data_IF_631803953273
#
_entry.id   IF_631803953273
#
_cell.length_a   1.000
_cell.length_b   1.000
_cell.length_c   1.000
_cell.angle_alpha   90.00
_cell.angle_beta   90.00
_cell.angle_gamma   90.00
#
_symmetry.space_group_name_H-M   'P 1'
#
loop_
_entity.id
_entity.type
_entity.pdbx_description
1 polymer ?
#
# COMPACT_ATOMS: atom_id res chain seq x y z
N UNK A 1 -41.30 3.19 -1.10
CA UNK A 1 -40.55 3.22 -0.06
C UNK A 1 -39.71 1.48 -0.93
N UNK A 2 -38.25 1.81 -0.99
CA UNK A 2 -37.81 0.35 -1.14
C UNK A 2 -36.47 1.29 -0.40
N UNK A 3 -35.81 0.83 0.36
CA UNK A 3 -34.21 1.80 0.84
C UNK A 3 -33.87 0.51 0.77
N UNK A 4 -33.29 -0.44 -0.48
CA UNK A 4 -32.58 -1.25 -1.00
C UNK A 4 -31.27 -0.85 -1.23
N UNK A 5 -30.33 -0.37 -0.48
CA UNK A 5 -29.13 0.15 -0.76
C UNK A 5 -28.66 -0.74 -0.17
N UNK A 6 -28.11 -1.81 -0.87
CA UNK A 6 -28.05 -3.16 -0.32
C UNK A 6 -26.79 -2.58 0.79
N UNK A 7 -26.99 -3.01 1.89
CA UNK A 7 -25.71 -3.29 2.85
C UNK A 7 -24.29 -3.16 3.08
N UNK A 8 -24.64 -4.22 1.97
CA UNK A 8 -23.12 -5.27 1.53
C UNK A 8 -22.10 -3.85 -0.02
N UNK A 9 -23.27 -3.49 -0.30
CA UNK A 9 -22.33 -2.38 -1.17
C UNK A 9 -22.03 -1.38 -0.99
N UNK A 10 -22.91 -0.68 0.47
CA UNK A 10 -22.23 0.15 1.39
C UNK A 10 -21.10 -0.41 2.48
N UNK A 11 -20.80 -1.44 2.63
CA UNK A 11 -19.94 -1.99 3.17
C UNK A 11 -18.42 -2.47 2.35
N UNK A 12 -18.81 -2.50 1.00
CA UNK A 12 -17.59 -2.54 0.03
C UNK A 12 -17.28 -1.00 -0.31
N UNK A 13 -18.07 -0.11 -0.79
CA UNK A 13 -18.21 0.70 -0.89
C UNK A 13 -16.60 1.96 0.43
N UNK A 14 -16.80 1.60 1.63
CA UNK A 14 -16.79 2.35 2.57
C UNK A 14 -15.14 1.11 3.02
N UNK A 15 -15.36 0.05 2.64
CA UNK A 15 -13.83 -0.59 3.07
C UNK A 15 -12.74 0.45 1.37
N UNK A 16 -13.46 0.07 -0.10
CA UNK A 16 -12.82 0.73 -0.67
C UNK A 16 -12.43 2.38 -0.54
N UNK A 17 -12.74 2.84 0.06
CA UNK A 17 -12.57 4.46 0.39
C UNK A 17 -11.51 4.80 1.73
N UNK A 18 -11.52 3.46 2.51
CA UNK A 18 -10.40 3.67 3.44
C UNK A 18 -9.12 3.04 3.19
N UNK A 19 -9.13 1.96 2.07
CA UNK A 19 -8.35 1.74 1.06
C UNK A 19 -7.45 2.92 0.50
N UNK A 20 -8.21 3.28 -0.07
CA UNK A 20 -7.70 4.48 -1.16
C UNK A 20 -6.70 5.35 -0.53
N UNK A 21 -7.86 5.83 0.69
CA UNK A 21 -7.59 6.92 1.99
C UNK A 21 -6.25 6.76 2.91
N UNK A 22 -6.07 5.42 2.74
CA UNK A 22 -5.18 4.89 3.10
C UNK A 22 -2.94 4.99 2.69
N UNK A 23 -3.80 4.22 1.24
CA UNK A 23 -2.94 4.54 0.52
C UNK A 23 -2.36 5.88 0.24
N UNK A 24 -3.22 6.64 -0.33
CA UNK A 24 -2.94 8.27 -0.89
C UNK A 24 -2.19 8.51 0.21
N UNK A 25 -2.40 8.42 1.72
CA UNK A 25 -1.59 9.16 2.54
C UNK A 25 -0.28 8.46 2.56
N UNK A 26 -0.07 7.23 2.60
CA UNK A 26 1.04 6.81 2.88
C UNK A 26 1.90 7.30 1.33
N UNK A 27 1.86 7.13 0.50
CA UNK A 27 2.39 7.78 -0.70
C UNK A 27 2.37 8.79 -0.73
N UNK A 28 1.50 9.65 -0.13
CA UNK A 28 2.05 11.32 0.22
C UNK A 28 3.12 11.11 0.75
N UNK A 29 2.85 10.58 2.32
CA UNK A 29 4.77 10.84 3.00
C UNK A 29 6.07 10.33 2.40
N UNK A 30 5.77 9.22 1.66
CA UNK A 30 7.11 8.57 0.91
C UNK A 30 7.77 10.01 -0.15
N UNK A 31 6.19 10.70 -0.80
CA UNK A 31 6.32 11.41 -1.75
C UNK A 31 7.77 12.54 -1.39
N UNK A 32 7.20 12.98 -0.18
CA UNK A 32 7.60 14.43 0.89
C UNK A 32 9.04 13.97 1.39
N UNK A 33 9.33 12.71 1.55
CA UNK A 33 10.20 12.37 1.96
C UNK A 33 11.30 12.23 0.71
N UNK A 34 11.16 11.43 0.06
CA UNK A 34 12.38 11.27 -1.44
C UNK A 34 12.36 12.43 -2.08
N UNK A 35 11.72 13.43 -2.09
CA UNK A 35 11.63 14.66 -2.82
C UNK A 35 12.12 14.23 -4.30
N UNK A 36 13.32 14.89 -4.75
CA UNK A 36 14.15 14.80 -5.88
C UNK A 36 13.94 13.40 -6.76
N UNK A 37 14.05 12.28 -5.73
CA UNK A 37 14.59 10.72 -6.28
C UNK A 37 12.96 10.44 -6.78
N UNK A 38 12.13 10.68 -6.27
CA UNK A 38 10.62 10.60 -6.53
C UNK A 38 10.14 10.84 -8.13
N UNK A 39 11.09 12.11 -8.22
CA UNK A 39 11.02 12.13 -10.01
C UNK A 39 11.45 11.12 -10.84
N UNK A 40 12.19 10.00 -10.44
CA UNK A 40 12.92 8.91 -11.19
C UNK A 40 11.86 8.35 -11.69
N UNK A 41 10.95 7.78 -10.22
CA UNK A 41 9.76 7.06 -10.71
C UNK A 41 8.65 7.48 -12.24
N UNK A 42 8.68 5.94 -12.93
CA UNK A 42 7.60 6.34 -14.06
C UNK A 42 6.26 6.36 -13.28
N UNK A 43 5.19 7.21 -14.09
CA UNK A 43 3.77 6.79 -13.40
C UNK A 43 3.26 5.62 -13.21
N UNK A 44 3.35 4.47 -14.27
CA UNK A 44 3.50 3.00 -13.99
C UNK A 44 4.10 2.62 -12.74
N UNK A 45 5.41 2.89 -12.58
CA UNK A 45 5.86 2.38 -11.01
C UNK A 45 5.09 3.32 -10.21
N UNK A 46 4.29 4.21 -9.81
CA UNK A 46 4.19 4.63 -8.93
C UNK A 46 2.26 4.09 -8.69
N UNK A 47 2.13 3.77 -10.30
CA UNK A 47 0.45 3.26 -9.95
C UNK A 47 0.59 1.51 -9.72
N UNK A 48 2.03 0.54 -9.81
CA UNK A 48 2.30 -0.64 -8.99
C UNK A 48 2.32 -0.31 -8.09
N UNK A 49 3.31 0.51 -7.55
CA UNK A 49 3.72 0.61 -6.11
C UNK A 49 2.02 0.91 -4.84
N UNK A 50 1.28 1.98 -5.50
CA UNK A 50 -0.01 2.57 -4.94
C UNK A 50 -1.03 1.07 -4.79
N UNK A 51 -0.83 0.34 -6.22
CA UNK A 51 -1.79 -0.91 -6.07
C UNK A 51 -1.28 -1.82 -5.05
N UNK A 52 0.23 -2.05 -5.08
CA UNK A 52 0.75 -3.32 -4.15
C UNK A 52 0.33 -2.72 -2.68
N UNK A 53 0.65 -1.46 -2.55
CA UNK A 53 0.69 -0.89 -1.37
C UNK A 53 -1.05 -0.99 -0.74
N UNK A 54 -2.17 -1.08 -1.55
CA UNK A 54 -3.58 -1.48 -1.49
C UNK A 54 -3.67 -2.66 -1.25
N UNK A 55 -2.91 -3.60 -1.75
CA UNK A 55 -3.62 -5.36 -1.90
C UNK A 55 -2.70 -5.61 -0.57
N UNK A 56 -1.95 -5.17 0.09
CA UNK A 56 -1.17 -5.29 1.19
C UNK A 56 -1.89 -4.97 2.32
N UNK A 57 -2.46 -3.82 2.36
CA UNK A 57 -3.75 -3.31 3.31
C UNK A 57 -4.37 -3.87 3.72
N UNK A 58 -5.37 -4.18 2.34
CA UNK A 58 -6.33 -5.26 2.68
C UNK A 58 -6.32 -6.29 3.41
N UNK A 59 -4.67 -7.44 3.32
CA UNK A 59 -4.38 -8.35 4.22
C UNK A 59 -4.26 -7.85 5.74
N UNK A 60 -3.05 -6.89 5.78
CA UNK A 60 -2.67 -6.64 7.11
C UNK A 60 -4.36 -5.80 8.04
N UNK A 61 -4.99 -5.15 7.38
CA UNK A 61 -5.87 -4.31 8.11
C UNK A 61 -5.02 -2.91 8.65
N UNK A 62 -5.85 -2.24 9.29
CA UNK A 62 -6.14 -0.75 9.44
C UNK A 62 -5.05 -0.65 10.90
N UNK A 63 -4.75 -1.44 12.02
CA UNK A 63 -4.41 -1.22 13.25
C UNK A 63 -2.80 -1.93 12.71
N UNK A 64 -2.57 -2.69 12.36
CA UNK A 64 -1.25 -2.84 11.64
C UNK A 64 -0.57 -2.02 10.57
N UNK A 65 -1.30 -1.72 9.77
CA UNK A 65 -0.88 -0.24 8.70
C UNK A 65 -0.67 1.14 9.48
N UNK A 66 -1.54 1.42 10.32
CA UNK A 66 -1.03 2.50 11.37
C UNK A 66 0.35 2.81 11.83
N UNK A 67 1.18 1.30 12.08
CA UNK A 67 2.59 1.44 12.46
C UNK A 67 2.93 1.64 12.34
N UNK A 68 3.35 1.50 10.38
CA UNK A 68 4.06 1.66 9.22
C UNK A 68 4.78 3.14 9.32
N UNK A 69 6.16 3.34 9.50
CA UNK A 69 6.65 4.30 9.35
C UNK A 69 6.95 4.70 7.98
N UNK A 70 6.23 4.72 6.95
CA UNK A 70 6.34 5.52 5.77
C UNK A 70 6.94 6.57 5.41
N UNK A 71 7.69 7.42 6.59
CA UNK A 71 8.10 8.84 6.40
C UNK A 71 9.44 8.74 6.34
N UNK A 72 9.70 7.09 6.60
CA UNK A 72 11.24 6.55 6.87
C UNK A 72 11.63 5.49 5.44
N UNK A 73 10.65 5.32 4.46
CA UNK A 73 10.68 4.75 3.52
C UNK A 73 11.74 4.39 2.52
N UNK A 74 12.77 4.51 2.59
CA UNK A 74 14.00 4.60 1.22
C UNK A 74 13.23 4.39 -0.53
N UNK A 75 14.54 4.84 -1.49
CA UNK A 75 13.86 4.14 -2.65
C UNK A 75 14.42 2.42 -2.54
N UNK A 76 15.36 2.27 -2.43
CA UNK A 76 15.68 1.10 -2.17
C UNK A 76 14.40 0.00 -1.93
N UNK A 77 13.98 0.04 -0.38
CA UNK A 77 12.62 -0.58 -0.71
C UNK A 77 11.64 -0.11 -1.58
N UNK A 78 11.12 1.47 -1.79
CA UNK A 78 10.62 1.11 -2.59
C UNK A 78 10.12 0.43 -3.60
N UNK A 79 11.71 1.02 -4.53
CA UNK A 79 11.80 -0.28 -6.02
C UNK A 79 11.57 -1.79 -5.51
N UNK A 80 12.06 -2.13 -4.81
CA UNK A 80 11.55 -3.51 -4.24
C UNK A 80 10.55 -3.89 -4.08
N UNK A 81 9.34 -2.72 -3.78
CA UNK A 81 8.19 -3.44 -3.55
C UNK A 81 7.48 -3.17 -4.85
N UNK A 82 7.55 -2.38 -5.82
CA UNK A 82 7.43 -2.17 -7.39
C UNK A 82 7.65 -3.42 -8.00
N UNK A 83 9.09 -3.63 -7.71
CA UNK A 83 9.31 -5.19 -8.69
C UNK A 83 8.24 -6.55 -8.21
N UNK A 84 8.17 -6.40 -6.99
CA UNK A 84 7.40 -7.64 -6.72
C UNK A 84 5.87 -7.45 -7.28
N UNK A 85 5.36 -6.04 -7.17
CA UNK A 85 4.36 -5.98 -7.89
C UNK A 85 4.14 -6.16 -9.26
N UNK A 86 4.94 -5.93 -9.77
CA UNK A 86 5.13 -6.35 -11.19
C UNK A 86 5.35 -7.71 -11.70
N UNK A 87 5.83 -8.39 -10.82
CA UNK A 87 5.86 -9.94 -10.56
C UNK A 87 4.68 -10.39 -10.76
N UNK A 88 3.55 -10.43 -10.26
CA UNK A 88 2.62 -10.47 -10.23
C UNK A 88 1.39 -9.76 -11.05
N UNK A 89 1.76 -8.75 -11.71
CA UNK A 89 0.92 -7.98 -12.72
C UNK A 89 1.52 -9.32 -13.97
N UNK A 90 2.94 -9.69 -14.58
CA UNK A 90 3.40 -10.53 -14.92
C UNK A 90 3.08 -12.19 -15.13
N UNK A 91 2.22 -12.47 -13.50
CA UNK A 91 2.06 -14.01 -13.42
C UNK A 91 3.15 -14.62 -13.14
N UNK A 92 4.32 -13.84 -12.94
CA UNK A 92 5.30 -14.77 -12.30
C UNK A 92 5.68 -14.89 -10.99
N UNK A 93 4.49 -14.57 -10.26
CA UNK A 93 4.82 -14.70 -8.62
C UNK A 93 2.62 -14.73 -8.43
N UNK A 94 2.31 -15.41 -7.56
CA UNK A 94 0.92 -15.65 -6.69
C UNK A 94 0.83 -14.68 -5.93
N UNK A 95 0.01 -14.01 -6.24
CA UNK A 95 -0.11 -12.43 -5.36
C UNK A 95 0.10 -12.62 -3.76
N UNK A 96 -0.81 -13.48 -3.12
CA UNK A 96 -0.63 -13.52 -2.05
C UNK A 96 0.78 -13.99 -1.33
N UNK A 97 1.05 -14.91 -2.10
CA UNK A 97 3.15 -14.88 -1.85
C UNK A 97 3.72 -13.23 -1.79
N UNK A 98 3.38 -12.92 -2.72
CA UNK A 98 3.91 -11.21 -2.96
C UNK A 98 3.57 -10.20 -1.75
N UNK A 99 2.05 -10.21 -1.38
CA UNK A 99 1.81 -9.47 -0.91
C UNK A 99 2.61 -10.37 0.85
N UNK A 100 2.31 -10.76 1.17
CA UNK A 100 3.13 -11.44 2.49
C UNK A 100 4.60 -11.06 2.67
N UNK A 101 4.87 -10.78 1.26
CA UNK A 101 6.34 -10.64 1.28
C UNK A 101 6.72 -9.42 1.43
N UNK A 102 5.84 -8.50 0.72
CA UNK A 102 5.69 -6.76 0.77
C UNK A 102 5.53 -6.69 2.50
N UNK A 103 4.16 -7.29 3.23
CA UNK A 103 3.98 -6.92 4.51
C UNK A 103 5.23 -7.68 5.09
N UNK A 104 5.99 -8.26 5.20
CA UNK A 104 7.01 -8.01 5.70
C UNK A 104 8.31 -7.38 6.00
N UNK A 105 8.06 -6.79 4.41
CA UNK A 105 8.73 -5.49 4.04
C UNK A 105 8.28 -3.89 5.00
N UNK A 106 6.75 -4.62 5.01
CA UNK A 106 6.47 -2.74 5.39
C UNK A 106 6.61 -3.55 7.32
N UNK A 107 6.63 -4.46 7.63
CA UNK A 107 6.53 -4.78 9.47
C UNK A 107 7.90 -4.25 9.52
N UNK A 108 9.23 -4.57 8.75
CA UNK A 108 10.67 -3.89 8.94
C UNK A 108 10.53 -2.45 9.44
N UNK A 109 9.65 -1.26 8.77
CA UNK A 109 9.55 -0.28 8.98
C UNK A 109 8.63 0.61 10.49
N UNK A 110 8.20 -0.71 11.16
CA UNK A 110 7.21 -0.25 12.21
C UNK A 110 8.10 0.58 12.97
N UNK A 111 7.74 1.59 13.36
CA UNK A 111 7.81 2.79 14.21
C UNK A 111 7.83 2.31 15.76
N UNK A 112 8.16 1.82 16.40
CA UNK A 112 7.74 1.88 18.11
C UNK A 112 7.97 3.18 18.61
N UNK A 113 6.60 3.35 18.68
CA UNK A 113 6.37 4.47 19.67
C UNK A 113 7.22 4.29 20.94
N UNK A 114 8.38 4.89 21.27
CA UNK A 114 9.16 5.05 22.51
C UNK A 114 8.51 5.86 23.36
N UNK A 115 7.23 6.15 23.88
CA UNK A 115 6.93 6.28 24.47
C UNK A 115 7.63 5.99 26.29
#
# INVERSE_FOLDING_TARGET
>A
MSPDVNEEDIGIRTFQLRKEGAVQRAVEKIRHNQKAEWQQLSSNDIDVFSWSLGETWAMMGFQEWTKIGFSFMDMETLRKIVEIGKEVLSHKKLGTKAFEEIHSILDSLETTDKF
#
